data_IF_281919665586
#
_entry.id   IF_281919665586
#
_cell.length_a   1.000
_cell.length_b   1.000
_cell.length_c   1.000
_cell.angle_alpha   90.00
_cell.angle_beta   90.00
_cell.angle_gamma   90.00
#
_symmetry.space_group_name_H-M   'P 1'
#
loop_
_entity.id
_entity.type
_entity.pdbx_description
1 polymer ?
#
# COMPACT_ATOMS: atom_id res chain seq x y z
N UNK A 1 0.60 -10.12 -6.63
CA UNK A 1 0.69 -8.66 -6.71
C UNK A 1 1.85 -7.72 -7.05
N UNK A 2 2.96 -7.91 -5.44
CA UNK A 2 3.57 -6.87 -5.13
C UNK A 2 5.15 -7.12 -6.89
N UNK A 3 5.44 -5.99 -6.98
CA UNK A 3 6.34 -5.89 -8.22
C UNK A 3 7.74 -6.12 -7.44
N UNK A 4 7.93 -5.68 -6.15
CA UNK A 4 8.74 -5.95 -5.58
C UNK A 4 9.49 -7.37 -5.59
N UNK A 5 10.55 -8.19 -5.54
CA UNK A 5 11.52 -8.98 -5.89
C UNK A 5 11.14 -9.92 -4.55
N UNK A 6 10.51 -10.64 -3.97
CA UNK A 6 10.47 -11.31 -2.75
C UNK A 6 10.29 -10.33 -1.85
N UNK A 7 9.30 -9.58 -1.90
CA UNK A 7 8.83 -8.70 -1.43
C UNK A 7 7.27 -8.92 -0.31
N UNK A 8 6.59 -9.77 -1.25
CA UNK A 8 5.56 -10.18 -1.11
C UNK A 8 5.50 -12.27 -1.07
N UNK A 9 5.80 -12.77 -0.29
CA UNK A 9 5.54 -14.25 -0.40
C UNK A 9 4.46 -15.10 0.31
N UNK A 10 3.86 -16.11 -0.11
CA UNK A 10 2.65 -16.59 0.30
C UNK A 10 3.34 -17.42 1.58
N UNK A 11 4.78 -18.40 1.93
CA UNK A 11 5.19 -18.27 3.20
C UNK A 11 5.92 -17.46 4.27
N UNK A 12 5.97 -16.40 3.69
CA UNK A 12 6.61 -15.50 4.89
C UNK A 12 5.84 -14.21 5.10
N UNK A 13 4.72 -14.08 4.08
CA UNK A 13 4.05 -13.10 3.98
C UNK A 13 4.65 -11.33 3.51
N UNK A 14 5.08 -10.17 4.05
CA UNK A 14 5.48 -9.22 3.70
C UNK A 14 6.58 -9.25 4.24
N UNK A 15 7.92 -9.09 2.99
CA UNK A 15 8.89 -9.01 3.60
C UNK A 15 9.35 -7.58 3.42
N UNK A 16 9.48 -6.77 4.71
CA UNK A 16 9.77 -5.31 4.92
C UNK A 16 11.11 -4.75 4.07
N UNK A 17 12.04 -5.71 4.14
CA UNK A 17 13.51 -5.25 3.72
C UNK A 17 13.40 -5.22 2.01
N UNK A 18 12.49 -5.78 1.68
CA UNK A 18 12.38 -6.36 0.18
C UNK A 18 11.70 -5.28 -0.30
N UNK A 19 10.77 -4.89 0.43
CA UNK A 19 9.39 -3.99 -0.04
C UNK A 19 9.96 -2.76 -0.16
N UNK A 20 10.97 -2.31 1.53
CA UNK A 20 12.17 -0.83 1.32
C UNK A 20 12.70 -0.60 0.56
N UNK A 21 13.55 -1.79 -0.10
CA UNK A 21 14.47 -1.75 -1.26
C UNK A 21 14.19 -1.80 -2.55
N UNK A 22 12.62 -1.95 -3.09
CA UNK A 22 12.11 -1.45 -3.94
C UNK A 22 11.28 0.01 -4.21
N UNK A 23 10.37 0.16 -3.27
CA UNK A 23 10.19 1.48 -2.69
C UNK A 23 11.42 2.75 -3.11
N UNK A 24 12.18 2.50 -2.21
CA UNK A 24 13.14 4.04 -2.48
C UNK A 24 14.32 3.55 -3.76
N UNK A 25 14.44 2.01 -4.02
CA UNK A 25 15.46 2.23 -4.85
C UNK A 25 14.18 2.55 -6.05
N UNK A 26 13.56 2.34 -6.66
CA UNK A 26 12.68 2.19 -7.82
C UNK A 26 11.16 3.08 -7.64
N UNK A 27 10.18 3.38 -6.49
CA UNK A 27 9.36 4.67 -6.43
C UNK A 27 9.47 5.89 -6.22
N UNK A 28 10.58 6.02 -5.45
CA UNK A 28 11.32 7.51 -5.23
C UNK A 28 11.45 8.07 -5.67
N UNK A 29 12.77 7.77 -7.03
CA UNK A 29 12.87 7.92 -8.02
C UNK A 29 12.00 8.34 -9.17
N UNK A 30 11.37 7.46 -9.41
CA UNK A 30 9.92 7.95 -10.13
C UNK A 30 9.14 9.13 -10.02
N UNK A 31 8.69 9.06 -8.45
CA UNK A 31 8.16 10.12 -7.86
C UNK A 31 8.02 11.35 -7.92
N UNK A 32 9.60 11.27 -7.47
CA UNK A 32 10.15 12.85 -7.63
C UNK A 32 10.66 13.04 -9.21
N UNK A 33 10.80 12.45 -9.67
CA UNK A 33 11.32 12.52 -11.77
C UNK A 33 9.97 12.95 -12.28
N UNK A 34 8.72 12.51 -11.82
CA UNK A 34 7.36 12.40 -12.60
C UNK A 34 6.44 13.29 -12.05
N UNK A 35 6.32 13.85 -10.69
CA UNK A 35 5.51 14.74 -9.82
C UNK A 35 6.36 15.67 -8.92
N UNK A 36 7.62 15.70 -8.86
CA UNK A 36 8.37 16.67 -7.85
C UNK A 36 7.81 16.44 -6.24
N UNK A 37 7.52 15.32 -5.84
CA UNK A 37 7.14 14.82 -4.71
C UNK A 37 8.32 14.41 -3.76
N UNK A 38 8.97 15.11 -2.66
CA UNK A 38 10.00 14.22 -2.11
C UNK A 38 9.27 13.27 -0.95
N UNK A 39 9.14 11.91 -1.35
CA UNK A 39 8.16 11.09 -0.98
C UNK A 39 8.73 9.57 -1.60
N UNK A 40 7.96 8.68 -0.60
CA UNK A 40 7.92 7.41 -1.65
C UNK A 40 6.41 6.85 -1.52
N UNK A 41 6.19 6.50 -2.30
CA UNK A 41 4.87 5.17 -2.56
C UNK A 41 4.97 4.11 -2.74
N UNK A 42 4.78 3.70 -2.54
CA UNK A 42 3.66 2.19 -2.70
C UNK A 42 2.55 1.13 -2.60
N UNK A 43 1.60 0.84 -3.28
CA UNK A 43 0.38 0.25 -2.10
C UNK A 43 -0.38 -1.04 -2.81
N UNK A 44 0.71 -1.01 -4.22
CA UNK A 44 -0.20 -2.80 -4.83
C UNK A 44 -0.55 -3.50 -4.11
N UNK A 45 -0.14 -4.16 -3.35
CA UNK A 45 -0.26 -5.23 -2.08
C UNK A 45 -1.69 -4.86 -1.30
N UNK A 46 -2.51 -3.65 -1.37
CA UNK A 46 -3.28 -2.66 -1.28
C UNK A 46 -4.72 -2.57 -2.40
N UNK A 47 -4.06 -2.97 -3.27
CA UNK A 47 -5.00 -3.10 -4.43
C UNK A 47 -5.67 -4.42 -4.88
N UNK A 48 -6.58 -4.71 -5.49
CA UNK A 48 -7.66 -5.83 -5.64
C UNK A 48 -8.11 -6.29 -4.07
N UNK A 49 -8.29 -5.73 -3.36
CA UNK A 49 -8.59 -6.51 -2.15
C UNK A 49 -9.94 -6.40 -1.92
N UNK A 50 -11.01 -7.17 -1.27
CA UNK A 50 -12.44 -7.34 -1.20
C UNK A 50 -13.32 -5.39 -0.89
N UNK A 51 -12.07 -5.19 -0.03
CA UNK A 51 -12.54 -3.93 1.06
C UNK A 51 -12.81 -2.79 -0.48
N UNK A 52 -11.87 -2.63 -1.52
CA UNK A 52 -11.43 -1.26 -2.39
C UNK A 52 -12.88 -1.15 -3.13
N UNK A 53 -13.73 -2.50 -3.30
CA UNK A 53 -14.99 -2.08 -4.05
C UNK A 53 -15.91 -1.46 -3.17
N UNK A 54 -15.45 -1.88 -1.88
CA UNK A 54 -17.53 -1.48 -0.64
C UNK A 54 -16.41 -1.88 0.91
N UNK A 55 -17.07 -1.25 1.79
CA UNK A 55 -17.11 -1.54 3.06
C UNK A 55 -17.88 -2.95 3.11
N UNK A 56 -16.70 -4.44 3.79
CA UNK A 56 -17.41 -5.45 3.89
C UNK A 56 -18.74 -5.51 4.46
N UNK A 57 -19.56 -6.31 4.20
CA UNK A 57 -20.77 -6.71 4.46
C UNK A 57 -20.64 -7.29 5.91
N UNK A 58 -21.89 -6.87 6.49
CA UNK A 58 -21.70 -7.21 8.29
C UNK A 58 -20.74 -6.72 9.40
N UNK A 59 -19.82 -5.34 8.59
CA UNK A 59 -19.25 -4.38 9.84
C UNK A 59 -20.25 -3.47 10.22
N UNK A 60 -21.04 -3.79 11.72
CA UNK A 60 -21.33 -2.32 12.01
C UNK A 60 -20.52 -1.05 11.84
N UNK A 61 -21.04 -0.19 11.35
CA UNK A 61 -20.20 1.21 11.01
C UNK A 61 -20.64 2.17 12.76
N UNK A 62 -20.15 2.55 13.44
CA UNK A 62 -20.63 3.36 14.45
C UNK A 62 -20.50 4.66 13.69
N UNK A 63 -21.68 5.74 13.99
CA UNK A 63 -21.66 6.68 13.90
C UNK A 63 -20.95 7.86 14.93
N UNK A 64 -19.58 8.09 14.54
CA UNK A 64 -18.60 9.12 15.30
C UNK A 64 -19.65 10.16 15.17
N UNK A 65 -20.33 11.00 16.20
CA UNK A 65 -20.57 12.58 16.40
C UNK A 65 -19.18 13.01 16.52
N UNK A 66 -19.08 14.01 15.20
CA UNK A 66 -17.99 15.14 15.65
C UNK A 66 -18.74 16.18 16.10
N UNK A 67 -17.72 16.24 17.85
CA UNK A 67 -17.74 17.72 18.24
C UNK A 67 -17.22 19.02 17.65
N UNK A 68 -17.71 19.56 16.84
CA UNK A 68 -16.83 20.85 16.64
C UNK A 68 -16.27 21.50 17.45
#
# INVERSE_FOLDING_TARGET
RCPGEDALTLEHGHLKKNCKAYSHGKTVPFIKEHYNIDGYGCGFCQTDVPCESSIPAGIEVMEVENEE
#
